data_IF_837251166169
#
_entry.id   IF_837251166169
#
_cell.length_a   1.000
_cell.length_b   1.000
_cell.length_c   1.000
_cell.angle_alpha   90.00
_cell.angle_beta   90.00
_cell.angle_gamma   90.00
#
_symmetry.space_group_name_H-M   'P 1'
#
loop_
_entity.id
_entity.type
_entity.pdbx_description
1 polymer ?
#
# COMPACT_ATOMS: atom_id res chain seq x y z
N UNK A 1 -21.24 30.52 34.69
CA UNK A 1 -21.76 29.20 33.60
C UNK A 1 -21.11 30.02 32.53
N UNK A 2 -20.46 30.01 32.00
CA UNK A 2 -19.73 30.18 30.67
C UNK A 2 -19.69 29.22 29.37
N UNK A 3 -20.47 28.84 28.94
CA UNK A 3 -20.36 28.48 27.28
C UNK A 3 -19.59 28.43 26.35
N UNK A 4 -18.33 27.54 26.38
CA UNK A 4 -17.35 27.32 25.33
C UNK A 4 -18.07 27.34 23.94
N UNK A 5 -18.06 28.08 23.14
CA UNK A 5 -18.33 27.80 21.24
C UNK A 5 -17.29 27.10 21.11
N UNK A 6 -17.02 26.10 20.53
CA UNK A 6 -16.12 25.53 19.64
C UNK A 6 -16.40 26.22 18.10
N UNK A 7 -15.29 26.89 17.62
CA UNK A 7 -14.98 27.24 16.28
C UNK A 7 -14.96 25.86 15.43
N UNK A 8 -15.86 25.56 14.59
CA UNK A 8 -15.57 24.34 13.59
C UNK A 8 -15.09 25.31 12.65
N UNK A 9 -14.02 25.40 11.91
CA UNK A 9 -13.23 26.00 11.01
C UNK A 9 -13.89 25.09 9.79
N UNK A 10 -14.13 25.15 9.01
CA UNK A 10 -14.86 24.95 7.71
C UNK A 10 -13.04 24.95 6.90
N UNK A 11 -12.54 24.14 6.18
CA UNK A 11 -11.65 23.73 5.17
C UNK A 11 -12.83 24.02 4.23
N UNK A 12 -12.32 24.56 3.16
CA UNK A 12 -13.02 25.28 2.10
C UNK A 12 -13.08 24.17 1.17
N UNK A 13 -13.68 23.42 1.19
CA UNK A 13 -13.82 22.58 -0.58
C UNK A 13 -13.38 23.33 -2.00
N UNK A 14 -12.63 22.70 -2.30
CA UNK A 14 -12.48 23.94 -3.88
C UNK A 14 -11.98 22.75 -4.56
N UNK A 15 -12.19 23.11 -5.71
CA UNK A 15 -12.19 22.08 -7.32
C UNK A 15 -12.13 20.62 -7.45
N UNK A 16 -13.52 20.12 -7.57
CA UNK A 16 -13.86 18.88 -8.29
C UNK A 16 -13.03 19.66 -9.95
N UNK A 17 -11.98 19.04 -9.98
CA UNK A 17 -12.08 19.12 -11.57
C UNK A 17 -12.85 18.22 -12.31
N UNK A 18 -13.63 18.96 -12.82
CA UNK A 18 -14.28 18.17 -13.78
C UNK A 18 -13.77 17.37 -14.95
N UNK A 19 -13.28 15.84 -14.71
CA UNK A 19 -12.78 15.15 -15.43
C UNK A 19 -14.53 14.95 -16.41
N UNK A 20 -13.20 14.62 -17.60
CA UNK A 20 -14.83 14.61 -19.13
C UNK A 20 -15.41 13.67 -18.85
N UNK A 21 -16.54 13.17 -18.58
CA UNK A 21 -17.28 12.17 -18.71
C UNK A 21 -16.34 11.04 -19.83
N UNK A 22 -15.63 10.30 -19.21
CA UNK A 22 -15.11 9.13 -20.55
C UNK A 22 -16.41 7.76 -20.35
N UNK A 23 -16.27 7.75 -21.81
CA UNK A 23 -17.24 6.53 -22.21
C UNK A 23 -17.50 5.33 -21.27
N UNK A 24 -18.26 5.18 -20.48
CA UNK A 24 -18.28 3.64 -19.42
C UNK A 24 -17.54 2.33 -19.76
N UNK A 25 -17.03 2.42 -21.18
CA UNK A 25 -16.92 0.83 -22.16
C UNK A 25 -15.58 1.06 -22.25
N UNK A 26 -14.29 1.22 -21.08
CA UNK A 26 -13.34 0.86 -21.38
C UNK A 26 -12.42 0.43 -20.13
N UNK A 27 -13.32 -0.70 -19.69
CA UNK A 27 -12.64 -1.00 -18.38
C UNK A 27 -12.69 -2.83 -18.75
N UNK A 28 -12.33 -3.36 -19.81
CA UNK A 28 -12.27 -4.46 -20.10
C UNK A 28 -10.53 -4.07 -20.76
N UNK A 29 -9.55 -4.64 -19.61
CA UNK A 29 -8.39 -5.02 -19.95
C UNK A 29 -8.00 -6.42 -21.13
N UNK A 30 -7.04 -6.68 -22.21
CA UNK A 30 -6.49 -7.06 -23.01
C UNK A 30 -6.62 -8.40 -22.23
N UNK A 31 -5.82 -8.60 -20.98
CA UNK A 31 -6.02 -9.95 -20.34
C UNK A 31 -7.61 -10.88 -19.95
N UNK A 32 -8.57 -9.68 -19.76
CA UNK A 32 -9.94 -9.88 -19.59
C UNK A 32 -10.33 -10.51 -20.53
N UNK A 33 -10.32 -9.65 -22.02
CA UNK A 33 -10.87 -10.26 -22.87
C UNK A 33 -9.88 -11.79 -23.51
N UNK A 34 -8.88 -12.09 -23.12
CA UNK A 34 -8.26 -13.03 -23.76
C UNK A 34 -9.00 -14.41 -22.62
N UNK A 35 -8.89 -14.13 -21.24
CA UNK A 35 -9.35 -14.91 -20.36
C UNK A 35 -11.21 -15.24 -19.72
N UNK A 36 -11.73 -14.19 -20.77
CA UNK A 36 -12.89 -14.35 -20.97
C UNK A 36 -13.47 -15.61 -21.80
N UNK A 37 -12.40 -16.17 -22.83
CA UNK A 37 -12.99 -17.44 -23.15
C UNK A 37 -12.90 -18.71 -22.68
N UNK A 38 -13.38 -19.49 -22.51
CA UNK A 38 -13.32 -20.48 -21.47
C UNK A 38 -11.92 -21.64 -21.52
N UNK A 39 -11.63 -21.63 -22.85
CA UNK A 39 -10.78 -22.52 -22.77
C UNK A 39 -9.12 -21.96 -22.43
N UNK A 40 -9.44 -20.61 -22.44
CA UNK A 40 -8.37 -20.00 -22.27
C UNK A 40 -8.15 -19.81 -20.39
N UNK A 41 -9.32 -19.74 -19.98
CA UNK A 41 -9.71 -19.59 -19.00
C UNK A 41 -9.44 -21.22 -17.91
N UNK A 42 -9.83 -22.21 -18.61
CA UNK A 42 -9.41 -23.38 -18.17
C UNK A 42 -7.81 -23.72 -18.07
N UNK A 43 -7.15 -23.35 -18.93
CA UNK A 43 -5.78 -23.29 -19.30
C UNK A 43 -5.00 -22.50 -17.91
N UNK A 44 -5.53 -21.39 -17.68
CA UNK A 44 -4.98 -20.52 -17.22
C UNK A 44 -5.13 -21.29 -15.64
N UNK A 45 -6.03 -21.52 -15.30
CA UNK A 45 -7.01 -22.19 -14.18
C UNK A 45 -5.61 -23.50 -14.19
N UNK A 46 -5.48 -24.05 -14.62
CA UNK A 46 -5.16 -25.43 -14.96
C UNK A 46 -3.77 -25.22 -14.88
N UNK A 47 -2.40 -24.31 -15.28
CA UNK A 47 -1.32 -23.94 -14.66
C UNK A 47 -1.42 -23.39 -13.27
N UNK A 48 -2.11 -22.68 -13.00
CA UNK A 48 -2.21 -22.20 -11.79
C UNK A 48 -2.17 -23.42 -10.37
N UNK A 49 -2.93 -23.62 -10.63
CA UNK A 49 -3.33 -25.04 -9.64
C UNK A 49 -2.86 -26.33 -9.95
N UNK A 50 -1.70 -26.35 -10.73
CA UNK A 50 -1.15 -27.36 -11.59
C UNK A 50 -1.94 -28.79 -11.45
N UNK A 51 -3.34 -28.57 -11.87
CA UNK A 51 -4.70 -29.55 -12.28
C UNK A 51 -5.09 -29.69 -13.88
N UNK A 52 -5.47 -30.74 -14.51
CA UNK A 52 -5.58 -31.12 -16.05
C UNK A 52 -7.12 -31.30 -16.17
N UNK A 53 -7.82 -30.27 -16.22
CA UNK A 53 -9.54 -30.23 -16.53
C UNK A 53 -9.18 -30.50 -17.98
N UNK A 54 -9.82 -30.94 -18.65
CA UNK A 54 -10.19 -30.68 -19.63
C UNK A 54 -11.42 -30.23 -20.70
N UNK A 55 -12.68 -30.24 -19.62
CA UNK A 55 -14.32 -29.64 -20.18
C UNK A 55 -14.23 -28.44 -19.32
N UNK A 56 -14.21 -27.26 -20.55
CA UNK A 56 -14.11 -26.07 -20.08
C UNK A 56 -15.56 -25.23 -19.94
N UNK A 57 -16.80 -26.27 -19.78
CA UNK A 57 -18.01 -25.89 -19.42
C UNK A 57 -17.77 -26.49 -17.38
N UNK A 58 -17.20 -27.05 -17.28
CA UNK A 58 -17.11 -27.25 -15.70
C UNK A 58 -16.63 -25.96 -15.11
N UNK A 59 -16.52 -25.13 -15.73
CA UNK A 59 -16.16 -23.48 -15.07
C UNK A 59 -17.67 -22.52 -15.10
N UNK A 60 -18.29 -22.29 -14.10
CA UNK A 60 -19.12 -21.67 -13.58
C UNK A 60 -18.43 -20.09 -13.61
N UNK A 61 -18.54 -19.19 -14.67
CA UNK A 61 -18.40 -17.82 -14.72
C UNK A 61 -19.77 -17.23 -13.92
N UNK A 62 -19.39 -16.63 -12.73
CA UNK A 62 -19.79 -15.48 -11.84
C UNK A 62 -19.50 -14.00 -12.39
N UNK A 63 -20.84 -13.86 -13.10
CA UNK A 63 -20.68 -12.29 -13.25
C UNK A 63 -20.83 -11.22 -12.23
N UNK A 64 -19.83 -10.73 -11.74
CA UNK A 64 -19.68 -9.25 -11.23
C UNK A 64 -20.53 -8.11 -11.48
N UNK A 65 -21.66 -8.56 -12.27
CA UNK A 65 -22.48 -7.13 -12.64
C UNK A 65 -22.88 -6.33 -11.51
N UNK A 66 -22.89 -6.53 -10.95
CA UNK A 66 -23.77 -5.24 -9.09
C UNK A 66 -22.51 -5.32 -8.35
N UNK A 67 -21.37 -5.78 -8.18
CA UNK A 67 -20.45 -5.39 -7.11
C UNK A 67 -19.63 -4.06 -7.57
N UNK A 68 -20.80 -2.92 -7.83
CA UNK A 68 -20.10 -1.52 -7.82
C UNK A 68 -20.14 -1.21 -6.20
N UNK A 69 -19.51 -1.53 -6.10
CA UNK A 69 -18.90 -0.68 -4.07
C UNK A 69 -17.75 -0.05 -4.49
N UNK A 70 -17.62 1.48 -4.47
CA UNK A 70 -16.71 2.50 -4.59
C UNK A 70 -16.15 2.16 -6.28
N UNK A 71 -16.82 2.08 -7.39
CA UNK A 71 -16.72 2.15 -8.41
C UNK A 71 -15.30 0.91 -9.02
N UNK A 72 -15.46 -0.48 -7.70
CA UNK A 72 -14.41 -1.14 -8.89
C UNK A 72 -14.87 -2.48 -9.15
N UNK A 73 -14.25 -3.00 -9.76
CA UNK A 73 -14.64 -4.40 -10.72
C UNK A 73 -13.98 -5.29 -10.27
N UNK A 74 -14.09 -6.50 -10.30
CA UNK A 74 -13.10 -8.08 -9.96
C UNK A 74 -13.22 -8.65 -11.75
N UNK A 75 -12.06 -8.27 -12.37
CA UNK A 75 -11.44 -8.95 -14.02
C UNK A 75 -12.50 -10.15 -14.36
N UNK A 76 -12.39 -11.27 -13.17
CA UNK A 76 -12.74 -12.54 -13.31
C UNK A 76 -13.22 -13.13 -12.01
N UNK A 77 -14.14 -13.97 -12.38
CA UNK A 77 -15.17 -14.63 -11.36
C UNK A 77 -15.45 -15.70 -11.56
N UNK A 78 -14.87 -17.17 -11.27
CA UNK A 78 -15.63 -18.01 -11.91
C UNK A 78 -15.89 -19.23 -10.40
N UNK A 79 -16.50 -19.95 -10.38
CA UNK A 79 -16.69 -21.67 -9.60
C UNK A 79 -15.72 -22.67 -10.29
N UNK A 80 -15.24 -23.54 -9.64
CA UNK A 80 -15.04 -24.50 -10.20
C UNK A 80 -14.74 -25.85 -9.04
N UNK A 81 -15.45 -26.61 -9.27
CA UNK A 81 -16.15 -27.72 -8.08
C UNK A 81 -16.71 -26.88 -6.93
N UNK A 82 -16.65 -26.92 -5.72
CA UNK A 82 -16.61 -26.07 -5.06
C UNK A 82 -16.13 -24.40 -4.15
N UNK A 83 -15.08 -24.20 -5.07
CA UNK A 83 -14.45 -23.28 -4.49
C UNK A 83 -15.04 -21.92 -5.79
N UNK A 84 -14.72 -20.89 -5.20
CA UNK A 84 -14.89 -19.77 -6.14
C UNK A 84 -13.08 -18.93 -5.98
N UNK A 85 -13.22 -18.70 -7.09
CA UNK A 85 -11.95 -18.18 -7.57
C UNK A 85 -12.25 -16.59 -8.02
N UNK A 86 -10.92 -15.81 -7.73
CA UNK A 86 -11.36 -14.17 -8.09
C UNK A 86 -9.82 -14.28 -8.46
N UNK A 87 -9.44 -13.72 -10.08
CA UNK A 87 -8.52 -13.40 -10.43
C UNK A 87 -8.52 -11.81 -10.88
N UNK A 88 -7.46 -11.21 -10.50
CA UNK A 88 -7.61 -10.22 -11.08
C UNK A 88 -6.03 -9.42 -11.72
N UNK A 89 -5.99 -8.60 -12.81
CA UNK A 89 -5.03 -8.22 -13.16
C UNK A 89 -4.24 -7.16 -13.04
N UNK A 90 -3.13 -6.34 -12.20
CA UNK A 90 -2.77 -5.34 -12.03
C UNK A 90 -1.58 -5.42 -12.97
N UNK A 91 -1.38 -3.79 -13.52
CA UNK A 91 -0.32 -2.98 -13.58
C UNK A 91 0.55 -2.28 -12.55
N UNK A 92 -0.18 -2.35 -11.32
CA UNK A 92 0.60 -1.31 -10.93
C UNK A 92 0.44 -2.44 -9.16
N UNK A 93 1.60 -2.41 -8.25
CA UNK A 93 1.62 -3.17 -7.06
C UNK A 93 0.48 -2.49 -6.25
N UNK A 94 -0.56 -2.93 -5.36
CA UNK A 94 -1.21 -2.30 -4.91
C UNK A 94 -1.63 -3.17 -3.32
N UNK A 95 -0.79 -3.21 -2.25
CA UNK A 95 -0.79 -3.45 -0.94
C UNK A 95 -2.32 -3.91 -0.58
N UNK A 96 -3.07 -2.92 -1.27
CA UNK A 96 -4.20 -2.87 -0.35
C UNK A 96 -5.41 -3.85 -1.01
N UNK A 97 -4.60 -4.71 -1.81
CA UNK A 97 -5.64 -5.67 -2.73
C UNK A 97 -6.88 -6.78 -1.66
N UNK A 98 -5.60 -7.39 -0.62
CA UNK A 98 -6.99 -8.10 0.60
C UNK A 98 -7.77 -7.44 1.18
N UNK A 99 -7.72 -6.43 1.17
CA UNK A 99 -9.17 -5.37 1.93
C UNK A 99 -9.90 -5.06 0.94
N UNK A 100 -9.29 -4.75 -0.47
CA UNK A 100 -10.47 -4.90 -1.75
C UNK A 100 -11.30 -6.19 -2.00
N UNK A 101 -10.31 -7.26 -1.92
CA UNK A 101 -11.43 -8.77 -2.08
C UNK A 101 -11.88 -9.11 -1.19
N UNK A 102 -11.94 -8.56 0.23
CA UNK A 102 -12.30 -8.91 0.96
C UNK A 102 -13.88 -8.16 1.34
N UNK A 103 -14.08 -6.54 0.58
CA UNK A 103 -15.57 -6.15 0.12
C UNK A 103 -15.82 -7.57 -1.01
N UNK A 104 -15.55 -7.46 -2.02
CA UNK A 104 -15.67 -8.38 -3.00
C UNK A 104 -16.45 -9.50 -2.13
N UNK A 105 -15.56 -10.39 -1.77
CA UNK A 105 -16.10 -12.01 -1.37
C UNK A 105 -17.65 -11.84 -0.44
N UNK A 106 -17.38 -10.48 0.50
CA UNK A 106 -18.26 -10.23 1.02
C UNK A 106 -19.80 -10.31 0.47
N UNK A 107 -19.78 -9.15 -0.65
CA UNK A 107 -20.64 -8.90 -1.72
C UNK A 107 -21.46 -10.16 -2.28
N UNK A 108 -20.31 -11.13 -3.10
CA UNK A 108 -20.80 -12.45 -3.41
C UNK A 108 -21.23 -13.78 -2.42
N UNK A 109 -20.88 -13.62 -1.51
CA UNK A 109 -21.07 -14.59 -0.13
C UNK A 109 -22.71 -14.12 -0.35
N UNK A 110 -22.57 -12.99 0.45
CA UNK A 110 -24.21 -12.35 0.57
C UNK A 110 -25.32 -12.83 -0.58
N UNK A 111 -25.10 -13.29 -2.01
CA UNK A 111 -25.67 -13.34 -2.89
C UNK A 111 -26.19 -15.22 -2.61
N UNK A 112 -25.25 -16.08 -2.11
CA UNK A 112 -25.02 -17.03 -2.31
C UNK A 112 -25.74 -17.81 -0.85
N UNK A 113 -26.07 -16.92 0.16
CA UNK A 113 -26.46 -17.39 1.54
C UNK A 113 -27.57 -17.08 1.43
N UNK A 114 -28.84 -17.87 2.17
CA UNK A 114 -30.36 -17.80 2.44
C UNK A 114 -29.96 -16.82 4.01
N UNK A 115 -30.96 -15.82 3.93
CA UNK A 115 -30.73 -14.93 5.10
C UNK A 115 -31.49 -15.11 6.19
N UNK A 116 -32.49 -16.16 5.79
CA UNK A 116 -33.58 -16.54 6.64
C UNK A 116 -32.85 -17.94 7.58
N UNK A 117 -32.44 -18.38 7.05
CA UNK A 117 -31.53 -20.10 7.46
C UNK A 117 -30.24 -19.43 8.21
N UNK A 118 -29.58 -18.24 7.64
CA UNK A 118 -28.32 -17.87 9.00
C UNK A 118 -28.92 -17.77 10.37
N UNK A 119 -30.11 -17.82 10.56
CA UNK A 119 -30.68 -17.85 12.30
C UNK A 119 -31.13 -19.24 12.37
N UNK A 120 -30.73 -20.40 11.92
CA UNK A 120 -31.40 -21.66 11.85
C UNK A 120 -29.87 -22.45 12.78
N UNK A 121 -30.47 -24.13 13.04
CA UNK A 121 -29.40 -24.35 13.45
C UNK A 121 -28.29 -25.50 12.85
N UNK A 122 -28.71 -24.95 11.14
CA UNK A 122 -27.76 -25.66 10.17
C UNK A 122 -27.00 -24.97 9.41
N UNK A 123 -25.72 -25.57 9.13
CA UNK A 123 -24.86 -24.82 8.99
C UNK A 123 -24.94 -24.64 7.32
N UNK A 124 -24.80 -23.08 7.17
CA UNK A 124 -24.71 -23.17 5.92
C UNK A 124 -23.45 -22.88 5.13
N UNK A 125 -23.04 -24.11 3.93
CA UNK A 125 -21.71 -24.53 3.50
C UNK A 125 -22.31 -22.73 1.93
N UNK A 126 -20.43 -22.49 1.68
CA UNK A 126 -20.54 -21.49 0.74
C UNK A 126 -18.95 -21.89 0.02
N UNK A 127 -18.88 -21.89 -1.22
CA UNK A 127 -17.97 -22.10 -1.82
C UNK A 127 -16.58 -21.25 -0.78
N UNK A 128 -15.18 -22.04 -1.17
CA UNK A 128 -14.17 -21.29 -0.41
C UNK A 128 -13.68 -20.53 -1.77
N UNK A 129 -13.02 -18.96 -1.10
CA UNK A 129 -12.72 -18.11 -1.94
C UNK A 129 -11.23 -18.25 -2.30
N UNK A 130 -10.50 -17.91 -3.46
CA UNK A 130 -8.92 -18.24 -3.60
C UNK A 130 -8.85 -16.87 -4.38
N UNK A 131 -7.71 -15.85 -3.80
CA UNK A 131 -7.64 -14.70 -4.68
C UNK A 131 -6.54 -14.48 -5.05
N UNK A 132 -6.21 -14.31 -6.68
CA UNK A 132 -4.99 -14.60 -7.51
C UNK A 132 -4.80 -13.27 -8.61
N UNK A 133 -4.20 -12.44 -7.98
CA UNK A 133 -3.43 -11.66 -8.62
C UNK A 133 -2.11 -11.42 -9.55
N UNK A 134 -2.54 -11.73 -11.21
CA UNK A 134 -1.29 -11.66 -12.22
C UNK A 134 -0.67 -9.88 -12.31
N UNK A 135 0.24 -10.07 -11.73
CA UNK A 135 0.96 -8.40 -11.52
C UNK A 135 1.85 -8.46 -13.16
N UNK A 136 1.65 -7.64 -13.85
CA UNK A 136 2.78 -7.31 -15.08
C UNK A 136 3.25 -5.72 -14.91
N UNK A 137 3.34 -5.02 -13.87
CA UNK A 137 3.46 -3.84 -13.75
C UNK A 137 4.78 -3.70 -13.92
N UNK A 138 5.49 -2.60 -13.78
CA UNK A 138 7.60 -1.92 -13.97
C UNK A 138 8.24 -2.31 -12.62
N UNK A 139 7.09 -2.54 -11.62
CA UNK A 139 8.05 -2.61 -9.94
C UNK A 139 8.49 -3.56 -10.29
N UNK A 140 10.09 -4.34 -10.11
CA UNK A 140 10.11 -5.46 -9.98
C UNK A 140 9.76 -5.75 -8.27
N UNK A 141 9.10 -7.22 -8.41
CA UNK A 141 8.89 -8.20 -7.38
C UNK A 141 9.22 -9.52 -7.61
N UNK A 142 9.64 -10.52 -6.61
CA UNK A 142 9.63 -11.60 -7.00
C UNK A 142 8.22 -12.52 -7.43
N UNK A 143 8.78 -13.90 -7.73
CA UNK A 143 7.86 -14.09 -9.11
C UNK A 143 6.34 -15.11 -8.80
N UNK A 144 6.63 -14.69 -6.93
CA UNK A 144 5.17 -15.12 -6.44
C UNK A 144 5.31 -13.98 -4.98
N UNK A 145 4.42 -13.37 -4.49
CA UNK A 145 4.45 -13.00 -3.23
C UNK A 145 3.05 -13.00 -2.69
N UNK A 146 2.55 -12.99 -1.25
CA UNK A 146 1.51 -12.89 -0.55
C UNK A 146 1.22 -11.91 0.11
N UNK A 147 0.03 -11.19 -0.08
CA UNK A 147 -0.10 -9.97 0.34
C UNK A 147 -1.74 -10.59 1.64
N UNK A 148 -1.34 -9.61 2.34
CA UNK A 148 -2.35 -10.56 3.89
C UNK A 148 -3.30 -9.20 4.32
N UNK A 149 -4.07 -9.90 4.62
CA UNK A 149 -5.25 -8.64 4.93
C UNK A 149 -4.64 -8.18 6.95
N UNK A 150 -4.31 -8.66 7.14
CA UNK A 150 -3.36 -9.07 8.63
C UNK A 150 -2.30 -7.64 9.03
N UNK A 151 -1.82 -7.27 7.54
CA UNK A 151 -0.56 -6.49 7.10
C UNK A 151 -1.80 -4.94 7.46
N UNK A 152 -2.66 -5.13 6.85
CA UNK A 152 -3.89 -3.51 7.38
C UNK A 152 -4.02 -3.06 8.62
N UNK A 153 -3.97 -3.89 9.41
CA UNK A 153 -4.32 -3.80 10.67
C UNK A 153 -3.28 -2.77 11.42
N UNK A 154 -4.27 -1.45 12.25
CA UNK A 154 -3.11 -0.90 13.14
C UNK A 154 -2.37 -1.57 14.38
N UNK A 155 -3.21 -2.37 14.51
CA UNK A 155 -2.25 -2.99 16.01
C UNK A 155 -3.04 -4.63 16.05
N UNK A 156 -2.24 -5.69 15.70
CA UNK A 156 -2.54 -6.70 15.99
C UNK A 156 -1.98 -7.21 16.94
N UNK A 157 -2.66 -8.18 17.72
CA UNK A 157 -1.71 -8.52 19.20
C UNK A 157 -2.00 -10.16 19.14
N UNK A 158 -1.20 -10.58 18.92
CA UNK A 158 -1.13 -12.38 18.59
C UNK A 158 -1.89 -12.65 17.08
N UNK A 159 -2.24 -13.88 16.50
CA UNK A 159 -2.60 -14.24 15.79
C UNK A 159 -3.97 -13.86 15.15
N UNK A 160 -3.91 -12.99 13.73
CA UNK A 160 -5.29 -12.19 13.26
C UNK A 160 -6.83 -13.22 13.48
N UNK A 161 -7.74 -12.78 14.32
CA UNK A 161 -9.03 -13.67 13.70
C UNK A 161 -9.75 -13.55 12.81
N UNK A 162 -9.44 -12.47 11.80
CA UNK A 162 -9.73 -12.26 10.18
C UNK A 162 -8.68 -12.72 9.91
N UNK A 163 -8.07 -13.21 8.75
CA UNK A 163 -7.48 -13.31 7.65
C UNK A 163 -7.45 -13.40 6.04
N UNK A 164 -7.36 -12.86 5.07
CA UNK A 164 -7.34 -12.75 3.35
C UNK A 164 -6.10 -12.96 3.52
N UNK A 165 -5.53 -13.76 2.53
CA UNK A 165 -4.04 -14.20 1.10
C UNK A 165 -4.95 -13.68 0.05
N UNK A 166 -4.24 -12.63 -0.64
CA UNK A 166 -4.25 -12.52 -2.24
C UNK A 166 -2.94 -13.05 -2.22
N UNK A 167 -2.72 -14.32 -3.24
CA UNK A 167 -1.54 -14.56 -4.28
C UNK A 167 -1.18 -14.02 -5.47
N UNK A 168 0.20 -13.04 -5.35
CA UNK A 168 0.13 -12.23 -6.64
C UNK A 168 1.49 -13.04 -7.35
N UNK A 169 1.44 -13.22 -8.59
CA UNK A 169 1.97 -14.07 -9.58
C UNK A 169 2.37 -13.06 -10.40
N UNK A 170 3.81 -12.58 -10.76
CA UNK A 170 4.62 -12.10 -11.67
C UNK A 170 4.75 -12.71 -12.92
N UNK A 171 3.60 -11.90 -13.74
CA UNK A 171 3.23 -12.32 -15.07
C UNK A 171 3.83 -11.55 -15.88
N UNK A 172 5.33 -10.58 -15.67
CA UNK A 172 5.99 -10.13 -16.61
C UNK A 172 6.69 -11.77 -17.61
N UNK A 173 7.36 -11.18 -18.64
CA UNK A 173 8.59 -12.05 -19.84
C UNK A 173 9.23 -12.41 -18.61
N UNK A 174 9.80 -13.52 -18.84
CA UNK A 174 11.13 -13.73 -18.16
C UNK A 174 10.53 -14.38 -16.55
N UNK A 175 9.76 -14.47 -15.80
CA UNK A 175 8.86 -14.85 -14.66
C UNK A 175 8.16 -16.37 -14.54
N UNK A 176 8.06 -16.73 -13.64
CA UNK A 176 7.32 -18.01 -13.25
C UNK A 176 7.38 -18.61 -14.71
N UNK A 177 8.08 -19.24 -14.69
CA UNK A 177 8.91 -20.04 -16.52
C UNK A 177 7.50 -21.22 -16.22
N UNK A 178 7.05 -22.27 -15.12
CA UNK A 178 6.51 -23.36 -14.83
C UNK A 178 5.37 -22.89 -15.59
N UNK A 179 4.80 -21.88 -15.24
CA UNK A 179 3.28 -21.33 -14.84
C UNK A 179 3.17 -20.82 -16.93
N UNK A 180 4.08 -20.43 -17.33
CA UNK A 180 4.25 -19.86 -18.49
C UNK A 180 4.30 -21.06 -19.29
N UNK A 181 4.88 -22.18 -19.09
CA UNK A 181 5.00 -23.01 -19.84
C UNK A 181 3.32 -24.20 -20.25
N UNK A 182 2.62 -23.98 -19.26
CA UNK A 182 1.65 -24.22 -18.91
C UNK A 182 0.07 -24.04 -18.89
N UNK A 183 0.30 -22.58 -19.71
CA UNK A 183 -0.62 -21.62 -20.22
C UNK A 183 0.08 -20.92 -21.06
N UNK A 184 0.54 -21.21 -22.31
CA UNK A 184 0.46 -20.32 -23.39
C UNK A 184 -0.28 -19.02 -23.97
N UNK A 185 -1.66 -19.06 -23.68
CA UNK A 185 -1.71 -17.95 -23.86
C UNK A 185 -1.43 -16.64 -23.19
N UNK A 186 -1.17 -17.53 -21.72
CA UNK A 186 -0.46 -16.00 -21.06
C UNK A 186 0.77 -15.93 -21.50
N UNK A 187 1.60 -16.82 -21.49
CA UNK A 187 2.85 -16.52 -22.17
C UNK A 187 2.93 -15.44 -23.20
N UNK A 188 2.27 -15.83 -24.16
CA UNK A 188 2.05 -14.60 -25.41
C UNK A 188 1.42 -13.43 -25.05
N UNK A 189 0.50 -13.58 -23.87
CA UNK A 189 0.45 -11.88 -23.96
C UNK A 189 1.62 -11.60 -23.06
N UNK A 190 2.20 -11.98 -21.94
CA UNK A 190 3.49 -11.13 -21.53
C UNK A 190 4.68 -10.95 -22.32
N UNK A 191 4.79 -11.81 -23.48
CA UNK A 191 5.59 -11.48 -24.83
C UNK A 191 5.27 -10.06 -25.10
N UNK A 192 3.55 -9.81 -25.74
CA UNK A 192 2.86 -8.97 -26.50
C UNK A 192 3.35 -7.94 -25.15
N UNK A 193 2.80 -7.45 -24.16
CA UNK A 193 2.89 -6.63 -23.18
C UNK A 193 4.85 -6.08 -23.08
N UNK A 194 5.50 -7.19 -23.65
CA UNK A 194 7.08 -6.70 -22.92
C UNK A 194 7.26 -5.78 -24.51
N UNK A 195 7.27 -6.45 -25.66
CA UNK A 195 7.33 -5.70 -26.80
C UNK A 195 6.65 -4.34 -27.05
N UNK A 196 5.39 -3.81 -26.64
CA UNK A 196 4.81 -2.80 -26.25
C UNK A 196 5.96 -1.46 -25.15
N UNK A 197 6.31 -2.08 -24.62
CA UNK A 197 7.34 -1.51 -23.23
C UNK A 197 8.36 -1.35 -23.86
N UNK A 198 9.01 -2.39 -24.55
CA UNK A 198 10.25 -2.15 -25.45
C UNK A 198 10.25 -1.18 -26.34
N UNK A 199 9.50 -0.88 -27.28
CA UNK A 199 9.11 0.31 -28.73
C UNK A 199 8.82 1.43 -27.40
N UNK A 200 8.12 1.42 -26.62
CA UNK A 200 7.13 2.67 -25.79
C UNK A 200 8.45 3.28 -25.35
N UNK A 201 9.95 2.96 -25.38
CA UNK A 201 10.66 3.64 -24.90
C UNK A 201 11.56 4.64 -25.91
N UNK A 202 11.19 3.98 -27.35
CA UNK A 202 11.72 4.94 -28.22
C UNK A 202 10.96 5.78 -29.40
N UNK A 203 10.02 5.23 -29.04
CA UNK A 203 8.79 6.06 -30.15
C UNK A 203 7.43 6.40 -29.08
N UNK A 204 6.48 7.16 -30.14
CA UNK A 204 5.37 7.32 -29.16
C UNK A 204 4.29 5.88 -28.84
N UNK A 205 3.67 6.25 -28.10
CA UNK A 205 2.95 5.23 -27.67
C UNK A 205 1.39 4.01 -28.93
N UNK A 206 1.68 5.01 -29.48
CA UNK A 206 0.26 4.54 -30.50
C UNK A 206 1.26 3.86 -31.60
N UNK A 207 2.49 4.44 -31.71
CA UNK A 207 3.10 3.55 -33.02
C UNK A 207 3.99 2.20 -32.26
N UNK A 208 4.20 2.64 -30.79
CA UNK A 208 5.04 1.62 -29.91
C UNK A 208 3.69 0.41 -30.36
N UNK A 209 2.92 0.55 -29.76
CA UNK A 209 1.42 -0.45 -30.21
C UNK A 209 1.26 -0.89 -31.10
N UNK A 210 0.72 -0.23 -32.08
CA UNK A 210 0.76 -0.75 -33.84
C UNK A 210 1.90 -1.98 -33.92
N UNK A 211 2.87 -1.39 -33.63
CA UNK A 211 4.05 -2.37 -33.87
C UNK A 211 4.30 -3.29 -33.68
N UNK A 212 3.81 -3.33 -32.11
CA UNK A 212 4.07 -4.58 -31.61
C UNK A 212 3.02 -5.50 -31.71
N UNK A 213 1.80 -5.40 -32.34
CA UNK A 213 0.46 -5.61 -32.62
C UNK A 213 0.80 -6.44 -34.10
N UNK A 214 1.35 -5.79 -34.84
CA UNK A 214 1.35 -6.25 -36.30
C UNK A 214 2.89 -7.10 -36.01
N UNK A 215 3.95 -6.99 -35.11
CA UNK A 215 5.24 -8.07 -35.31
C UNK A 215 4.78 -9.01 -34.26
N UNK A 216 3.55 -9.34 -33.42
CA UNK A 216 3.46 -10.23 -32.52
C UNK A 216 2.19 -11.33 -33.84
N UNK A 217 1.33 -10.85 -34.73
CA UNK A 217 0.96 -11.68 -35.22
C UNK A 217 1.79 -11.94 -36.37
N UNK A 218 2.31 -11.22 -37.02
CA UNK A 218 3.65 -12.36 -38.03
C UNK A 218 4.50 -13.45 -37.69
N UNK A 219 4.74 -12.75 -36.45
CA UNK A 219 5.26 -13.99 -35.26
C UNK A 219 4.58 -15.07 -34.78
N UNK A 220 3.33 -15.17 -34.97
CA UNK A 220 2.69 -16.20 -34.23
C UNK A 220 1.79 -16.08 -33.36
N UNK A 221 2.52 -14.81 -32.58
CA UNK A 221 1.92 -14.47 -30.97
C UNK A 221 0.96 -13.66 -30.66
N UNK A 222 -0.38 -14.93 -30.20
CA UNK A 222 -1.54 -14.10 -30.36
C UNK A 222 -2.40 -13.72 -31.33
N UNK A 223 -1.69 -14.48 -32.29
CA UNK A 223 -2.14 -13.55 -33.76
C UNK A 223 -3.40 -14.15 -33.80
N UNK A 224 -4.58 -14.87 -33.80
CA UNK A 224 -5.58 -15.16 -34.33
C UNK A 224 -6.59 -13.96 -33.08
N UNK A 225 -6.29 -14.03 -32.13
CA UNK A 225 -6.83 -12.88 -31.32
C UNK A 225 -6.39 -11.46 -31.59
N UNK A 226 -5.24 -11.12 -31.58
CA UNK A 226 -4.80 -9.78 -32.34
C UNK A 226 -5.42 -9.21 -33.69
N UNK A 227 -5.38 -10.40 -34.41
CA UNK A 227 -5.91 -10.16 -35.95
C UNK A 227 -7.41 -9.84 -35.93
N UNK A 228 -8.38 -10.66 -35.08
CA UNK A 228 -9.86 -10.41 -35.22
C UNK A 228 -10.05 -8.86 -34.48
N UNK A 229 -9.28 -8.51 -33.16
CA UNK A 229 -9.50 -7.51 -32.74
C UNK A 229 -8.87 -6.79 -32.22
N UNK A 230 -7.67 -6.03 -33.70
CA UNK A 230 -6.48 -4.95 -33.74
C UNK A 230 -7.13 -4.20 -32.89
N UNK A 231 -8.19 -3.46 -33.52
CA UNK A 231 -8.59 -1.81 -33.15
C UNK A 231 -8.65 -1.48 -31.61
N UNK A 232 -9.64 -2.93 -31.30
CA UNK A 232 -9.56 -2.66 -30.07
C UNK A 232 -8.40 -3.26 -29.16
N UNK A 233 -7.81 -3.92 -29.32
CA UNK A 233 -6.39 -4.27 -28.91
C UNK A 233 -5.76 -2.72 -28.67
N UNK A 234 -5.30 -2.07 -29.96
CA UNK A 234 -4.62 -0.92 -29.86
C UNK A 234 -5.24 0.03 -29.09
N UNK A 235 -6.15 0.58 -29.15
CA UNK A 235 -7.28 1.05 -27.93
C UNK A 235 -7.09 0.84 -26.94
N UNK A 236 -7.10 -0.22 -26.23
CA UNK A 236 -7.33 -0.50 -25.24
C UNK A 236 -6.12 -0.41 -24.85
N UNK A 237 -5.03 -0.78 -25.27
CA UNK A 237 -3.31 -0.77 -24.90
C UNK A 237 -2.75 0.66 -24.65
N UNK A 238 -3.13 1.45 -25.60
CA UNK A 238 -2.83 2.50 -25.30
C UNK A 238 -3.50 3.12 -23.58
N UNK A 239 -4.36 2.81 -23.76
CA UNK A 239 -5.69 3.93 -22.35
C UNK A 239 -4.82 3.13 -21.21
N UNK A 240 -4.44 1.71 -21.35
CA UNK A 240 -3.51 1.46 -19.85
C UNK A 240 -2.30 1.68 -19.85
N UNK A 241 -1.77 2.01 -20.32
CA UNK A 241 -0.30 2.66 -20.69
C UNK A 241 0.05 3.98 -20.28
N UNK A 242 -1.08 4.77 -20.63
CA UNK A 242 -1.34 6.33 -20.24
C UNK A 242 -1.88 6.34 -19.05
N UNK A 243 -2.42 5.43 -18.33
CA UNK A 243 -3.12 5.24 -16.61
C UNK A 243 -1.86 4.95 -16.33
N UNK A 244 -1.07 3.87 -16.75
CA UNK A 244 0.01 2.99 -15.69
C UNK A 244 1.00 4.76 -15.93
N UNK A 245 1.19 5.37 -16.71
CA UNK A 245 1.76 6.89 -16.43
C UNK A 245 1.41 7.69 -15.19
N UNK A 246 0.32 8.18 -15.73
CA UNK A 246 -0.51 8.56 -14.77
C UNK A 246 -0.51 8.36 -13.40
N UNK A 247 -0.93 7.22 -13.31
CA UNK A 247 -0.84 6.57 -11.51
C UNK A 247 0.88 6.75 -10.74
N UNK A 248 2.04 6.67 -11.87
CA UNK A 248 3.19 6.62 -11.75
C UNK A 248 3.75 7.91 -11.22
N UNK A 249 3.09 8.88 -11.94
CA UNK A 249 3.25 10.40 -11.87
C UNK A 249 2.86 10.65 -10.79
N UNK A 250 1.78 10.32 -10.39
CA UNK A 250 0.62 10.42 -8.74
C UNK A 250 1.42 10.37 -7.64
N UNK A 251 2.00 9.19 -7.83
CA UNK A 251 2.20 8.18 -6.76
C UNK A 251 3.83 8.71 -6.69
N UNK A 252 4.45 9.30 -7.53
CA UNK A 252 5.85 9.74 -7.35
C UNK A 252 5.33 11.46 -6.33
N UNK A 253 4.26 12.44 -6.75
CA UNK A 253 4.00 13.28 -6.64
C UNK A 253 3.74 13.21 -5.35
N UNK A 254 3.08 12.09 -4.59
CA UNK A 254 2.40 11.74 -3.03
C UNK A 254 3.58 11.73 -2.49
N UNK A 255 4.82 10.55 -2.78
CA UNK A 255 5.89 10.11 -2.29
C UNK A 255 6.81 11.26 -1.95
N UNK A 256 6.74 12.31 -3.04
CA UNK A 256 7.35 13.87 -2.56
C UNK A 256 6.80 14.26 -1.77
N UNK A 257 5.63 14.80 -1.79
CA UNK A 257 4.68 15.29 -0.53
C UNK A 257 4.53 14.76 0.55
N UNK A 258 4.81 13.59 0.65
CA UNK A 258 4.81 12.89 2.44
C UNK A 258 5.98 13.03 2.72
N UNK A 259 6.81 12.95 1.93
CA UNK A 259 8.65 13.26 2.86
C UNK A 259 9.07 14.57 2.88
N UNK A 260 8.25 15.31 2.25
CA UNK A 260 8.31 17.08 2.30
C UNK A 260 7.60 17.44 3.43
N UNK A 261 6.22 17.02 3.87
CA UNK A 261 5.68 17.15 5.45
C UNK A 261 6.22 16.30 6.43
N UNK A 262 6.65 14.99 6.04
CA UNK A 262 7.70 14.73 7.11
C UNK A 262 8.83 14.86 7.56
N UNK A 263 9.75 15.40 7.05
CA UNK A 263 10.96 16.55 7.10
C UNK A 263 10.20 17.67 7.63
N UNK A 264 10.08 18.40 7.08
CA UNK A 264 8.99 19.65 7.65
C UNK A 264 8.39 19.51 9.47
N UNK A 265 7.67 18.87 9.69
CA UNK A 265 7.32 18.08 11.00
C UNK A 265 8.63 17.52 11.72
N UNK A 266 9.42 16.68 11.07
CA UNK A 266 10.14 16.59 12.02
C UNK A 266 11.30 17.72 12.21
N UNK A 267 11.93 18.72 11.59
CA UNK A 267 12.41 19.74 12.19
C UNK A 267 11.38 20.83 13.17
N UNK A 268 10.59 20.62 12.67
CA UNK A 268 9.25 21.76 14.11
C UNK A 268 9.49 20.80 14.77
N UNK A 269 9.34 19.48 15.43
CA UNK A 269 9.34 18.49 16.78
C UNK A 269 10.62 18.68 17.33
N UNK A 270 11.94 18.98 16.78
CA UNK A 270 13.16 18.72 16.67
C UNK A 270 13.61 19.89 17.82
N UNK A 271 13.38 20.65 16.98
CA UNK A 271 13.74 22.55 17.46
C UNK A 271 12.79 22.62 18.58
N UNK A 272 11.00 22.24 18.48
CA UNK A 272 10.76 22.46 19.91
C UNK A 272 11.04 21.37 21.12
N UNK A 273 11.91 20.37 20.89
CA UNK A 273 12.12 19.38 21.92
C UNK A 273 13.62 19.96 22.46
N UNK A 274 14.20 20.44 21.70
CA UNK A 274 16.05 20.69 21.72
C UNK A 274 15.58 22.24 22.18
N UNK A 275 14.79 23.35 22.11
CA UNK A 275 14.69 24.07 22.62
C UNK A 275 14.32 24.22 23.78
N UNK A 276 13.11 23.07 24.55
CA UNK A 276 12.48 22.88 25.93
C UNK A 276 13.62 22.15 26.66
N UNK A 277 14.00 21.43 26.02
CA UNK A 277 15.76 20.52 26.72
C UNK A 277 16.58 21.75 27.14
N UNK A 278 16.54 22.58 26.23
CA UNK A 278 17.93 23.43 26.54
C UNK A 278 17.60 24.33 27.90
N UNK A 279 16.25 25.19 27.41
CA UNK A 279 15.89 25.99 28.38
C UNK A 279 16.06 25.28 30.07
N UNK A 280 15.04 24.42 30.00
CA UNK A 280 15.29 23.12 31.08
C UNK A 280 17.01 23.57 31.71
N UNK A 281 18.03 22.74 30.61
CA UNK A 281 19.09 22.78 31.15
C UNK A 281 20.15 23.74 31.46
N UNK A 282 19.52 24.91 31.08
CA UNK A 282 19.96 26.70 31.12
C UNK A 282 19.79 26.98 32.58
N UNK A 283 17.99 27.03 33.01
CA UNK A 283 17.54 27.26 34.05
C UNK A 283 18.87 25.77 35.22
N UNK A 284 18.38 24.88 34.99
CA UNK A 284 18.73 24.17 36.33
C UNK A 284 20.45 24.33 36.64
N UNK A 285 21.50 24.63 35.45
CA UNK A 285 22.65 25.08 35.24
C UNK A 285 22.71 26.58 36.15
N UNK A 286 21.77 27.34 35.56
CA UNK A 286 22.29 29.10 36.20
C UNK A 286 21.96 29.00 38.33
N UNK A 287 20.68 28.20 38.20
CA UNK A 287 20.72 28.02 39.28
C UNK A 287 21.13 26.99 40.28
N UNK A 288 22.14 26.36 40.26
CA UNK A 288 23.17 25.75 40.46
C UNK A 288 24.56 26.63 40.48
N UNK A 289 25.00 27.39 39.91
CA UNK A 289 25.89 28.38 39.86
C UNK A 289 25.96 30.08 40.79
N UNK A 290 24.74 29.66 40.69
CA UNK A 290 23.93 30.92 41.99
C UNK A 290 23.83 30.83 42.87
N UNK A 291 23.80 29.52 43.45
CA UNK A 291 23.80 28.54 44.82
C UNK A 291 25.27 28.29 45.12
N UNK A 292 25.96 27.81 44.15
CA UNK A 292 27.89 28.20 44.84
C UNK A 292 27.85 29.67 44.82
N UNK A 293 27.59 30.64 44.02
CA UNK A 293 27.83 32.17 44.38
C UNK A 293 27.50 32.27 45.78
N UNK A 294 26.53 32.56 45.83
CA UNK A 294 25.56 32.51 47.47
C UNK A 294 26.47 31.89 48.24
N UNK A 295 27.00 30.83 48.24
CA UNK A 295 27.78 29.80 49.25
C UNK A 295 29.04 30.08 49.59
N UNK A 296 29.30 31.10 48.63
CA UNK A 296 30.80 31.28 48.32
C UNK A 296 31.18 32.83 49.42
N UNK A 297 29.92 33.78 49.45
CA UNK A 297 29.82 34.61 49.44
C UNK A 297 29.20 34.67 51.51
N UNK A 298 28.60 33.82 51.69
CA UNK A 298 28.32 33.45 52.87
C UNK A 298 29.46 32.67 54.02
N UNK A 299 30.34 32.16 53.17
CA UNK A 299 32.00 30.89 53.77
C UNK A 299 32.53 32.84 53.94
N UNK A 300 32.41 33.28 53.40
CA UNK A 300 33.28 34.91 53.48
C UNK A 300 32.84 35.48 55.01
N UNK A 301 31.83 35.44 54.99
CA UNK A 301 31.26 36.31 56.23
C UNK A 301 31.47 35.68 57.51
N UNK A 302 31.79 34.07 57.34
CA UNK A 302 31.91 33.55 58.57
C UNK A 302 31.14 33.25 59.87
N UNK A 303 29.78 33.64 59.52
CA UNK A 303 28.85 33.70 60.61
C UNK A 303 27.98 33.00 60.66
N UNK A 304 27.72 31.72 59.53
CA UNK A 304 27.22 30.45 59.46
C UNK A 304 28.13 29.39 59.35
N UNK A 305 27.35 28.40 59.93
CA UNK A 305 27.94 26.89 59.82
C UNK A 305 28.01 26.30 58.24
N UNK A 306 28.18 25.20 58.26
CA UNK A 306 28.54 24.47 56.92
C UNK A 306 27.20 24.20 56.30
N UNK A 307 26.31 23.65 57.80
CA UNK A 307 25.52 22.65 57.59
C UNK A 307 24.11 23.81 57.00
N UNK A 308 24.61 24.67 57.63
CA UNK A 308 23.59 25.97 57.42
C UNK A 308 23.09 26.48 56.53
N UNK A 309 24.95 27.00 55.39
CA UNK A 309 24.73 27.28 54.36
C UNK A 309 24.64 25.82 53.42
N UNK A 310 24.24 24.89 53.10
CA UNK A 310 24.42 24.19 52.36
C UNK A 310 22.29 23.90 52.45
N UNK A 311 21.67 23.98 53.45
CA UNK A 311 20.39 24.28 53.97
C UNK A 311 19.88 25.28 53.05
N UNK A 312 20.73 26.44 52.96
CA UNK A 312 19.82 27.75 52.68
C UNK A 312 20.30 27.91 51.15
N UNK A 313 21.46 27.03 50.57
CA UNK A 313 21.94 27.27 49.18
C UNK A 313 21.28 25.90 47.99
N UNK A 314 20.86 24.95 48.96
CA UNK A 314 20.55 23.72 48.20
C UNK A 314 21.49 22.98 47.59
N UNK A 315 22.41 23.68 47.59
CA UNK A 315 23.98 22.58 47.55
C UNK A 315 24.12 21.42 48.74
N UNK A 316 24.69 19.88 47.62
CA UNK A 316 25.14 19.11 48.93
C UNK A 316 25.99 19.85 49.69
N UNK A 317 25.97 19.13 51.38
CA UNK A 317 27.05 19.17 51.85
C UNK A 317 28.33 19.13 51.84
N UNK A 318 28.68 18.09 51.43
CA UNK A 318 30.00 17.80 50.62
C UNK A 318 30.82 18.98 49.55
N UNK A 319 29.95 19.24 48.95
CA UNK A 319 30.15 20.44 48.14
C UNK A 319 30.14 21.84 48.45
N UNK A 320 29.67 22.05 49.38
CA UNK A 320 29.72 23.24 50.46
C UNK A 320 31.19 23.27 51.16
N UNK A 321 31.68 21.70 51.84
CA UNK A 321 32.89 21.85 52.25
C UNK A 321 34.04 21.83 51.38
N UNK A 322 34.06 21.50 50.07
CA UNK A 322 34.72 21.77 49.39
C UNK A 322 35.34 23.67 48.46
N UNK A 323 34.02 23.92 48.71
CA UNK A 323 33.99 25.44 47.94
C UNK A 323 34.93 25.52 49.59
N UNK A 324 34.21 25.58 50.97
CA UNK A 324 35.18 25.96 51.84
C UNK A 324 37.21 25.73 52.00
N UNK A 325 37.08 24.53 51.63
CA UNK A 325 38.17 23.91 51.51
C UNK A 325 39.15 24.73 50.38
N UNK A 326 39.08 25.13 49.38
CA UNK A 326 39.43 26.05 48.67
C UNK A 326 39.28 27.23 48.42
N UNK A 327 38.75 28.00 49.03
CA UNK A 327 38.68 29.28 49.51
C UNK A 327 39.85 29.93 51.16
N UNK A 328 40.00 28.98 51.56
CA UNK A 328 40.92 28.56 52.91
C UNK A 328 42.48 28.00 52.20
N UNK A 329 42.52 27.88 51.48
CA UNK A 329 43.96 28.03 50.25
C UNK A 329 44.45 28.99 49.64
N UNK A 330 43.28 29.78 49.18
CA UNK A 330 43.26 31.17 48.34
C UNK A 330 43.96 32.32 49.13
N UNK A 331 43.68 31.88 50.52
CA UNK A 331 44.28 33.15 51.75
C UNK A 331 44.95 33.28 52.78
N UNK A 332 45.96 31.88 52.04
CA UNK A 332 47.62 31.32 52.05
C UNK A 332 48.35 31.62 51.52
#
# INVERSE_FOLDING_TARGET
>A
MAKHKRNHNKLSRNSAVNMPATNRNYKDTIFRMLFSDRKNLLSLYNAVNQSNYNNPDDLEIVTLENAIYMGMKNDLAFIMDTNLYLYEHQSTYNPNMPLRDLFYICSEHQKLVDKKSLFSSTLQKIPAPNFIEFYNGSTAIADCTELRLSSAFEHLSGEPKLELIVTVLNVNEGHNAELMQHCNTLNEYAQYVARVRLYAADMSLDQAVERAVDECIREGILAEFLTRNRNEVISMSIFEYDKELEEKKLRKAEYEAGREAGFSEGEKHGRETGFSEGEKYGIERGTFLNSIETAKRMLKLQEFSLEKIAAITGLPFDEVKKLHANEARSDS
#
